data_IF_239414788582
#
_entry.id   IF_239414788582
#
_cell.length_a   1.000
_cell.length_b   1.000
_cell.length_c   1.000
_cell.angle_alpha   90.00
_cell.angle_beta   90.00
_cell.angle_gamma   90.00
#
_symmetry.space_group_name_H-M   'P 1'
#
loop_
_entity.id
_entity.type
_entity.pdbx_description
1 polymer ?
#
# COMPACT_ATOMS: atom_id res chain seq x y z
N UNK A 1 -8.07 -13.70 3.53
CA UNK A 1 -8.30 -13.90 2.43
C UNK A 1 -6.72 -13.48 2.07
N UNK A 2 -6.25 -14.39 0.93
CA UNK A 2 -4.75 -14.02 0.12
C UNK A 2 -5.22 -13.70 -1.25
N UNK A 3 -3.99 -12.58 -1.57
CA UNK A 3 -3.81 -11.66 -2.53
C UNK A 3 -2.88 -12.22 -3.59
N UNK A 4 -2.94 -12.46 -4.66
CA UNK A 4 -1.31 -12.76 -5.38
C UNK A 4 -1.35 -12.07 -6.39
N UNK A 5 -0.11 -11.53 -6.86
CA UNK A 5 0.28 -10.44 -7.77
C UNK A 5 1.08 -11.36 -9.12
N UNK A 6 0.85 -11.42 -10.27
CA UNK A 6 1.40 -12.04 -11.81
C UNK A 6 1.42 -10.70 -12.70
N UNK A 7 2.72 -10.84 -13.03
CA UNK A 7 2.82 -10.25 -14.59
C UNK A 7 2.55 -11.02 -15.61
N UNK A 8 1.61 -9.93 -16.63
CA UNK A 8 1.51 -10.81 -17.64
C UNK A 8 2.65 -10.75 -18.63
N UNK A 9 2.98 -12.02 -19.17
CA UNK A 9 3.80 -11.78 -20.48
C UNK A 9 3.50 -10.93 -21.34
N UNK A 10 4.63 -9.75 -22.05
CA UNK A 10 4.52 -8.71 -22.98
C UNK A 10 4.04 -9.25 -24.31
N UNK A 11 3.12 -9.37 -24.88
CA UNK A 11 2.62 -10.11 -26.19
C UNK A 11 1.68 -8.81 -26.72
N UNK A 12 1.56 -8.90 -28.15
CA UNK A 12 0.44 -8.51 -28.73
C UNK A 12 -0.97 -8.28 -28.71
N UNK A 13 -1.34 -9.87 -28.06
CA UNK A 13 -2.84 -9.63 -27.47
C UNK A 13 -2.80 -8.86 -26.29
N UNK A 14 -2.27 -8.27 -25.39
CA UNK A 14 -2.24 -7.34 -24.57
C UNK A 14 -2.99 -6.36 -24.57
N UNK A 15 -3.14 -5.72 -25.93
CA UNK A 15 -3.48 -4.77 -26.59
C UNK A 15 -5.26 -4.64 -26.02
N UNK A 16 -5.80 -6.20 -26.28
CA UNK A 16 -7.49 -6.32 -26.19
C UNK A 16 -7.41 -5.79 -24.71
N UNK A 17 -6.66 -6.20 -23.76
CA UNK A 17 -6.94 -6.02 -22.28
C UNK A 17 -6.92 -4.43 -21.65
N UNK A 18 -6.12 -3.61 -22.81
CA UNK A 18 -5.39 -2.42 -22.48
C UNK A 18 -7.10 -1.65 -23.43
N UNK A 19 -7.27 -2.24 -24.36
CA UNK A 19 -9.30 -1.45 -24.53
C UNK A 19 -10.31 -1.91 -24.06
N UNK A 20 -9.97 -2.74 -23.22
CA UNK A 20 -11.13 -3.56 -21.88
C UNK A 20 -10.85 -2.55 -20.79
N UNK A 21 -9.65 -2.03 -20.51
CA UNK A 21 -9.36 -0.92 -19.52
C UNK A 21 -10.21 0.58 -19.63
N UNK A 22 -9.84 0.70 -21.22
CA UNK A 22 -10.35 2.05 -21.64
C UNK A 22 -11.38 2.11 -21.80
N UNK A 23 -12.18 1.16 -22.40
CA UNK A 23 -13.92 1.01 -22.37
C UNK A 23 -14.69 1.09 -20.92
N UNK A 24 -13.77 0.40 -20.00
CA UNK A 24 -14.25 0.11 -18.45
C UNK A 24 -14.25 1.88 -18.03
N UNK A 25 -13.24 2.34 -18.68
CA UNK A 25 -13.20 3.83 -18.13
C UNK A 25 -14.43 4.95 -19.05
N UNK A 26 -14.93 4.49 -19.73
CA UNK A 26 -15.95 5.16 -21.01
C UNK A 26 -17.47 4.84 -20.27
N UNK A 27 -17.66 3.53 -19.74
CA UNK A 27 -18.73 2.97 -18.75
C UNK A 27 -18.78 3.80 -17.44
N UNK A 28 -17.36 3.99 -16.83
CA UNK A 28 -17.43 4.70 -15.67
C UNK A 28 -18.23 5.79 -15.86
N UNK A 29 -16.91 6.86 -16.64
CA UNK A 29 -17.57 7.63 -16.59
C UNK A 29 -19.01 8.10 -17.05
N UNK A 30 -19.70 7.82 -17.88
CA UNK A 30 -21.23 7.57 -18.21
C UNK A 30 -21.83 7.15 -17.20
N UNK A 31 -21.79 5.83 -15.78
CA UNK A 31 -21.97 5.85 -15.28
C UNK A 31 -22.23 7.39 -13.58
N UNK A 32 -20.94 8.14 -13.95
CA UNK A 32 -20.77 9.35 -13.14
C UNK A 32 -21.45 10.32 -13.61
N UNK A 33 -21.52 10.42 -15.01
CA UNK A 33 -22.60 11.93 -15.85
C UNK A 33 -24.06 11.23 -15.45
N UNK A 34 -24.46 9.91 -15.45
CA UNK A 34 -25.86 9.67 -15.34
C UNK A 34 -26.54 9.96 -13.72
N UNK A 35 -25.20 9.45 -13.24
CA UNK A 35 -25.45 9.42 -11.57
C UNK A 35 -25.76 11.33 -10.95
N UNK A 36 -25.08 11.95 -12.13
CA UNK A 36 -24.72 13.93 -11.50
C UNK A 36 -26.34 14.54 -12.31
N UNK A 37 -26.68 13.76 -13.23
CA UNK A 37 -27.80 14.13 -13.66
C UNK A 37 -29.15 14.08 -13.17
N UNK A 38 -29.43 12.10 -12.48
CA UNK A 38 -30.10 11.91 -11.48
C UNK A 38 -30.08 12.50 -10.50
N UNK A 39 -29.55 12.64 -10.05
CA UNK A 39 -29.16 13.52 -8.55
C UNK A 39 -29.92 15.22 -8.91
N UNK A 40 -29.30 15.67 -9.85
CA UNK A 40 -30.10 17.27 -10.36
C UNK A 40 -31.26 17.24 -10.43
N UNK A 41 -31.97 16.13 -11.21
CA UNK A 41 -33.80 16.28 -11.50
C UNK A 41 -34.31 15.85 -10.33
N UNK A 42 -34.02 14.94 -9.43
CA UNK A 42 -34.47 13.86 -8.35
C UNK A 42 -34.14 14.38 -6.62
N UNK A 43 -33.08 14.79 -6.62
CA UNK A 43 -32.56 14.69 -5.20
C UNK A 43 -31.77 13.40 -4.38
N UNK A 44 -31.83 12.35 -5.49
CA UNK A 44 -31.79 11.67 -5.04
C UNK A 44 -30.47 10.27 -5.71
N UNK A 45 -29.78 9.57 -4.84
CA UNK A 45 -29.02 8.75 -5.87
C UNK A 45 -29.20 7.39 -6.64
N UNK A 46 -29.13 7.20 -8.15
CA UNK A 46 -29.05 6.32 -8.68
C UNK A 46 -28.46 5.28 -7.75
N UNK A 47 -29.38 3.95 -8.14
CA UNK A 47 -29.32 2.75 -7.46
C UNK A 47 -28.43 2.08 -8.46
N UNK A 48 -27.78 0.93 -7.92
CA UNK A 48 -26.57 -0.14 -8.68
C UNK A 48 -26.87 -0.74 -9.20
N UNK A 49 -28.65 -1.11 -9.16
CA UNK A 49 -29.28 -2.22 -9.65
C UNK A 49 -29.75 -1.49 -11.70
N UNK A 50 -30.74 -0.20 -11.08
CA UNK A 50 -31.19 -0.15 -11.94
C UNK A 50 -29.57 0.94 -13.19
N UNK A 51 -28.83 1.52 -12.53
CA UNK A 51 -27.63 1.69 -13.37
C UNK A 51 -26.74 0.09 -14.03
N UNK A 52 -27.10 -0.85 -13.74
CA UNK A 52 -26.64 -1.99 -14.05
C UNK A 52 -27.53 -2.45 -15.34
N UNK A 53 -29.00 -2.33 -15.11
CA UNK A 53 -29.64 -2.58 -16.13
C UNK A 53 -29.62 -1.27 -18.15
N UNK A 54 -29.49 -0.44 -16.82
CA UNK A 54 -29.34 0.72 -18.53
C UNK A 54 -27.95 0.48 -18.71
N UNK A 55 -26.96 0.22 -18.02
CA UNK A 55 -25.60 -0.39 -18.78
C UNK A 55 -25.95 -1.48 -19.50
N UNK A 56 -26.05 -2.33 -19.08
CA UNK A 56 -26.31 -3.76 -19.96
C UNK A 56 -27.51 -3.24 -21.16
N UNK A 57 -28.40 -2.24 -21.43
CA UNK A 57 -29.00 -2.07 -22.97
C UNK A 57 -28.25 -1.56 -23.46
N UNK A 58 -27.34 -0.05 -23.10
CA UNK A 58 -26.07 0.63 -24.01
C UNK A 58 -25.56 -0.32 -24.30
N UNK A 59 -24.64 -1.28 -23.72
CA UNK A 59 -23.42 -2.23 -24.05
C UNK A 59 -24.61 -2.58 -25.38
N UNK A 60 -25.20 -3.49 -25.53
CA UNK A 60 -25.91 -4.61 -26.46
C UNK A 60 -25.55 -3.93 -27.90
N UNK A 61 -25.55 -1.83 -27.55
CA UNK A 61 -25.67 -0.94 -28.89
C UNK A 61 -24.36 -0.85 -29.21
N UNK A 62 -23.52 -1.05 -28.05
CA UNK A 62 -22.02 -0.32 -28.79
C UNK A 62 -20.99 -1.59 -28.64
N UNK A 63 -20.44 -1.74 -29.59
CA UNK A 63 -19.13 -2.95 -29.85
C UNK A 63 -18.15 -2.38 -29.17
N UNK A 64 -17.93 -0.66 -28.66
CA UNK A 64 -16.52 -0.53 -27.85
C UNK A 64 -16.91 -1.10 -26.50
N UNK A 65 -17.99 -1.23 -26.04
CA UNK A 65 -18.47 -1.20 -24.50
C UNK A 65 -18.84 -3.01 -24.14
N UNK A 66 -18.91 -3.66 -25.33
CA UNK A 66 -18.98 -5.04 -25.43
C UNK A 66 -17.69 -5.50 -24.96
N UNK A 67 -16.88 -5.18 -25.56
CA UNK A 67 -15.49 -5.33 -24.80
C UNK A 67 -15.27 -5.81 -23.34
N UNK A 68 -15.91 -5.40 -22.70
CA UNK A 68 -16.04 -5.27 -21.40
C UNK A 68 -16.98 -6.65 -20.85
N UNK A 69 -16.91 -7.50 -20.07
CA UNK A 69 -17.62 -8.22 -19.99
C UNK A 69 -18.63 -8.01 -18.88
N UNK A 70 -19.35 -8.89 -18.77
CA UNK A 70 -21.10 -8.13 -17.94
C UNK A 70 -20.08 -8.45 -16.37
N UNK A 71 -19.22 -9.64 -15.64
CA UNK A 71 -18.89 -9.14 -14.53
C UNK A 71 -18.02 -7.47 -14.19
N UNK A 72 -17.08 -7.03 -15.33
CA UNK A 72 -16.26 -6.03 -15.10
C UNK A 72 -17.83 -5.00 -14.86
N UNK A 73 -18.33 -4.90 -15.86
CA UNK A 73 -19.44 -3.35 -15.80
C UNK A 73 -19.95 -4.03 -14.48
N UNK A 74 -20.86 -5.01 -13.91
CA UNK A 74 -21.31 -4.79 -12.43
C UNK A 74 -20.47 -4.49 -11.47
N UNK A 75 -19.02 -4.74 -11.30
CA UNK A 75 -18.13 -4.53 -10.68
C UNK A 75 -17.97 -2.99 -10.64
N UNK A 76 -17.28 -2.00 -12.03
CA UNK A 76 -17.86 -0.77 -12.20
C UNK A 76 -18.89 0.15 -11.40
N UNK A 77 -20.05 -0.46 -11.35
CA UNK A 77 -21.35 -0.07 -11.38
C UNK A 77 -21.19 -0.19 -9.31
N UNK A 78 -20.79 -1.10 -8.91
CA UNK A 78 -20.56 -1.15 -7.29
C UNK A 78 -19.35 -0.49 -6.43
N UNK A 79 -17.79 -0.35 -7.85
CA UNK A 79 -17.19 0.92 -7.31
C UNK A 79 -17.72 2.10 -7.38
N UNK A 80 -19.19 2.42 -8.09
CA UNK A 80 -19.44 4.07 -7.51
C UNK A 80 -20.15 4.07 -6.55
N UNK A 81 -21.21 2.82 -6.52
CA UNK A 81 -21.73 2.83 -5.08
C UNK A 81 -21.17 3.04 -3.60
N UNK A 82 -20.33 2.38 -3.58
CA UNK A 82 -19.00 2.30 -2.53
C UNK A 82 -18.27 3.35 -2.35
N UNK A 83 -18.01 4.70 -3.23
CA UNK A 83 -17.62 5.81 -3.10
C UNK A 83 -18.24 6.79 -3.36
N UNK A 84 -19.68 6.75 -3.57
CA UNK A 84 -20.51 7.55 -3.22
C UNK A 84 -21.25 7.33 -1.48
N UNK A 85 -21.48 6.32 -0.85
CA UNK A 85 -21.57 5.49 0.22
C UNK A 85 -20.56 6.60 1.16
N UNK A 86 -19.21 5.65 0.97
CA UNK A 86 -17.70 6.70 1.52
C UNK A 86 -17.58 7.91 1.74
N UNK A 87 -18.39 8.85 0.50
CA UNK A 87 -18.55 10.31 1.10
C UNK A 87 -19.60 10.59 1.92
N UNK A 88 -20.61 9.97 1.74
CA UNK A 88 -22.21 10.31 2.69
C UNK A 88 -21.31 10.03 3.72
N UNK A 89 -20.73 9.04 4.30
CA UNK A 89 -20.36 8.53 5.72
C UNK A 89 -18.81 9.51 6.02
N UNK A 90 -18.39 10.52 5.03
CA UNK A 90 -17.12 10.78 5.89
C UNK A 90 -16.92 12.44 4.32
N UNK A 91 -17.95 12.91 4.28
CA UNK A 91 -17.54 13.78 3.40
C UNK A 91 -17.12 15.07 4.45
N UNK A 92 -17.79 15.49 5.91
CA UNK A 92 -17.70 16.21 6.84
C UNK A 92 -15.81 15.77 7.31
N UNK A 93 -15.16 15.22 7.07
CA UNK A 93 -14.15 14.92 7.04
C UNK A 93 -12.94 14.85 5.19
N UNK A 94 -13.63 16.05 4.68
CA UNK A 94 -13.40 16.15 3.55
C UNK A 94 -13.18 15.30 2.30
N UNK A 95 -14.06 13.98 2.65
CA UNK A 95 -14.39 13.14 1.40
C UNK A 95 -15.06 13.77 0.06
N UNK A 96 -14.60 13.24 -1.09
CA UNK A 96 -14.85 14.22 -2.41
C UNK A 96 -15.80 13.02 -2.68
N UNK A 97 -17.16 13.36 -3.56
CA UNK A 97 -17.81 12.52 -4.28
C UNK A 97 -16.75 11.83 -5.85
N UNK A 98 -17.48 10.37 -6.22
CA UNK A 98 -16.95 9.85 -7.19
C UNK A 98 -16.93 11.16 -8.36
N UNK A 99 -15.82 11.34 -9.12
CA UNK A 99 -15.47 12.29 -10.30
C UNK A 99 -15.16 11.45 -11.42
N UNK A 100 -15.36 12.53 -12.77
CA UNK A 100 -14.64 11.76 -14.04
C UNK A 100 -13.15 11.18 -13.98
N UNK A 101 -12.41 10.43 -14.73
CA UNK A 101 -11.28 9.48 -15.03
C UNK A 101 -11.13 10.04 -16.42
N UNK A 102 -9.80 9.90 -17.16
CA UNK A 102 -9.23 10.07 -17.98
C UNK A 102 -8.76 8.85 -18.13
N UNK A 103 -9.31 8.00 -19.31
CA UNK A 103 -8.65 6.72 -19.61
C UNK A 103 -7.42 6.52 -19.31
N UNK A 104 -6.73 7.26 -19.54
CA UNK A 104 -4.83 6.82 -18.84
C UNK A 104 -5.14 7.20 -17.55
N UNK A 105 -6.01 7.32 -16.77
CA UNK A 105 -5.78 7.59 -14.96
C UNK A 105 -6.57 6.17 -14.86
N UNK A 106 -7.81 5.42 -15.66
CA UNK A 106 -8.22 4.47 -14.87
C UNK A 106 -7.42 2.98 -15.20
N UNK A 107 -7.17 2.14 -14.05
CA UNK A 107 -6.38 1.59 -14.30
C UNK A 107 -6.62 0.14 -14.43
N UNK A 108 -7.79 -0.59 -14.23
CA UNK A 108 -8.31 -1.65 -13.84
C UNK A 108 -9.53 -2.38 -14.28
N UNK A 109 -9.60 -3.04 -14.41
CA UNK A 109 -11.21 -4.05 -14.43
C UNK A 109 -11.34 -5.66 -13.52
N UNK A 110 -12.61 -5.65 -13.17
CA UNK A 110 -12.23 -6.76 -12.24
C UNK A 110 -13.61 -7.69 -12.13
N UNK A 111 -12.87 -8.63 -12.79
CA UNK A 111 -13.96 -10.54 -12.48
C UNK A 111 -14.15 -10.65 -11.48
N UNK A 112 -15.44 -11.40 -11.21
CA UNK A 112 -16.00 -11.99 -9.59
C UNK A 112 -15.65 -13.37 -9.80
N UNK A 113 -17.12 -13.80 -10.26
CA UNK A 113 -16.96 -15.13 -10.36
C UNK A 113 -17.15 -15.91 -12.24
N UNK A 114 -17.20 -14.99 -12.87
CA UNK A 114 -17.30 -15.28 -14.15
C UNK A 114 -16.27 -14.64 -15.35
N UNK A 115 -16.16 -14.70 -16.54
CA UNK A 115 -15.83 -14.15 -17.53
C UNK A 115 -14.18 -14.38 -17.50
N UNK A 116 -13.67 -15.42 -16.58
CA UNK A 116 -12.19 -15.99 -17.05
C UNK A 116 -12.22 -17.51 -16.78
N UNK A 117 -11.37 -18.36 -16.91
CA UNK A 117 -10.93 -20.14 -16.64
C UNK A 117 -9.13 -19.97 -16.56
N UNK A 118 -9.25 -20.52 -15.46
CA UNK A 118 -7.61 -20.47 -15.68
C UNK A 118 -7.36 -21.71 -16.08
N UNK A 119 -6.43 -22.26 -17.57
CA UNK A 119 -6.32 -23.57 -18.48
C UNK A 119 -4.96 -24.01 -17.66
N UNK A 120 -4.60 -23.55 -16.16
CA UNK A 120 -3.14 -24.75 -16.18
C UNK A 120 -2.07 -24.24 -16.27
N UNK A 121 -1.47 -24.43 -15.91
CA UNK A 121 -0.12 -23.51 -15.31
C UNK A 121 -0.07 -21.99 -15.44
N UNK A 122 0.87 -21.76 -16.73
CA UNK A 122 1.05 -20.14 -16.50
C UNK A 122 -0.36 -19.47 -17.86
N UNK A 123 -1.66 -19.89 -18.31
CA UNK A 123 -2.71 -19.77 -19.18
C UNK A 123 -3.85 -19.64 -18.45
N UNK A 124 -4.25 -18.46 -18.71
CA UNK A 124 -5.55 -17.82 -18.29
C UNK A 124 -6.46 -17.44 -19.47
N UNK A 125 -7.58 -17.73 -19.43
CA UNK A 125 -8.72 -17.51 -20.51
C UNK A 125 -9.70 -16.20 -20.26
N UNK A 126 -9.56 -15.20 -20.51
CA UNK A 126 -10.59 -13.77 -20.85
C UNK A 126 -11.31 -13.69 -22.11
N UNK A 127 -12.61 -13.63 -22.11
CA UNK A 127 -13.26 -13.81 -22.89
C UNK A 127 -13.82 -15.28 -23.88
N UNK A 128 -12.90 -14.98 -25.34
CA UNK A 128 -12.56 -15.62 -26.11
C UNK A 128 -10.99 -15.84 -26.19
N UNK A 129 -10.16 -15.03 -25.52
CA UNK A 129 -8.97 -14.98 -25.72
C UNK A 129 -8.18 -15.56 -24.56
N UNK A 130 -6.12 -16.15 -24.59
CA UNK A 130 -6.08 -16.55 -23.82
C UNK A 130 -4.86 -15.51 -23.75
N UNK A 131 -4.36 -15.78 -22.25
CA UNK A 131 -3.22 -14.72 -22.14
C UNK A 131 -1.96 -15.96 -21.07
N UNK A 132 -0.82 -15.82 -21.33
CA UNK A 132 0.25 -16.10 -20.42
C UNK A 132 0.76 -14.79 -19.09
N UNK A 133 0.92 -15.86 -17.91
CA UNK A 133 1.46 -14.31 -16.95
C UNK A 133 2.42 -15.40 -16.34
N UNK A 134 3.33 -14.76 -15.50
CA UNK A 134 4.59 -15.68 -14.61
C UNK A 134 4.19 -15.79 -13.22
N UNK A 135 4.06 -17.41 -13.43
CA UNK A 135 3.32 -18.11 -12.55
C UNK A 135 3.98 -18.19 -11.49
N UNK A 136 4.70 -17.49 -10.68
CA UNK A 136 5.64 -17.51 -9.32
C UNK A 136 5.34 -17.83 -8.05
N UNK A 137 4.36 -18.71 -7.48
CA UNK A 137 3.79 -18.77 -6.79
C UNK A 137 2.70 -19.75 -7.15
N UNK A 138 2.45 -21.02 -6.37
CA UNK A 138 0.82 -21.35 -6.48
C UNK A 138 -0.68 -20.47 -5.73
N UNK A 139 -1.40 -20.83 -6.81
CA UNK A 139 -2.73 -20.50 -6.13
C UNK A 139 -3.40 -21.04 -5.24
N UNK A 140 -3.67 -20.73 -3.68
CA UNK A 140 -4.29 -21.94 -2.83
C UNK A 140 -5.69 -21.22 -2.69
N UNK A 141 -6.81 -21.90 -2.48
CA UNK A 141 -8.28 -21.86 -2.04
C UNK A 141 -9.14 -21.22 -3.40
N UNK A 142 -10.22 -20.76 -2.93
CA UNK A 142 -10.89 -20.49 -3.74
C UNK A 142 -11.34 -19.35 -4.02
N UNK A 143 -10.77 -18.62 -5.76
CA UNK A 143 -10.61 -17.47 -6.06
C UNK A 143 -12.27 -16.66 -5.72
N UNK A 144 -12.36 -15.77 -5.65
CA UNK A 144 -13.02 -14.81 -4.97
C UNK A 144 -12.98 -13.38 -6.33
N UNK A 145 -12.05 -12.90 -6.58
CA UNK A 145 -11.99 -11.80 -7.61
C UNK A 145 -10.33 -12.21 -8.61
N UNK A 146 -10.93 -11.65 -9.68
CA UNK A 146 -9.38 -11.58 -10.76
C UNK A 146 -9.46 -10.39 -11.20
N UNK A 147 -8.55 -9.46 -10.88
CA UNK A 147 -8.32 -8.19 -11.80
C UNK A 147 -7.32 -7.99 -12.16
N UNK A 148 -7.70 -7.34 -13.75
CA UNK A 148 -7.05 -7.43 -14.81
C UNK A 148 -6.75 -5.67 -14.22
N UNK A 149 -4.72 -5.31 -14.23
CA UNK A 149 -4.31 -3.72 -13.33
C UNK A 149 -3.29 -3.75 -14.24
N UNK A 150 -3.28 -2.09 -15.15
CA UNK A 150 -2.38 -1.68 -15.89
C UNK A 150 -1.43 -0.65 -15.25
N UNK A 151 -0.14 -0.79 -15.06
CA UNK A 151 0.60 -0.04 -14.56
C UNK A 151 1.06 1.18 -14.97
N UNK A 152 1.73 2.31 -14.78
CA UNK A 152 2.43 3.30 -15.24
C UNK A 152 3.47 2.96 -16.70
N UNK A 153 3.99 2.15 -16.08
CA UNK A 153 5.23 1.30 -17.24
C UNK A 153 4.26 1.21 -18.52
N UNK A 154 2.74 0.86 -18.56
CA UNK A 154 2.17 -0.12 -19.41
C UNK A 154 1.98 -1.26 -19.67
N UNK A 155 2.83 -1.90 -18.40
CA UNK A 155 2.72 -3.41 -17.71
C UNK A 155 1.37 -3.92 -17.30
N UNK A 156 0.76 -5.01 -17.35
CA UNK A 156 -0.15 -5.91 -17.10
C UNK A 156 -0.12 -6.67 -16.10
N UNK A 157 -0.84 -6.65 -14.94
CA UNK A 157 -0.80 -7.33 -13.90
C UNK A 157 -2.56 -7.94 -13.52
N UNK A 158 -2.05 -10.00 -13.44
CA UNK A 158 -2.95 -10.07 -13.03
C UNK A 158 -3.17 -9.93 -11.34
N UNK A 159 -4.17 -9.92 -11.00
CA UNK A 159 -4.58 -9.62 -9.52
C UNK A 159 -5.72 -10.89 -8.97
N UNK A 160 -5.45 -11.74 -8.30
CA UNK A 160 -5.85 -13.42 -7.97
C UNK A 160 -6.27 -12.61 -6.39
N UNK A 161 -7.60 -12.62 -5.68
CA UNK A 161 -7.93 -12.62 -4.46
C UNK A 161 -8.54 -13.88 -4.19
N UNK A 162 -8.55 -14.75 -3.20
CA UNK A 162 -8.48 -16.30 -2.69
C UNK A 162 -9.02 -16.23 -1.45
N UNK A 163 -9.88 -17.20 -1.11
CA UNK A 163 -10.43 -17.52 0.98
C UNK A 163 -9.86 -17.93 1.37
N UNK A 164 -8.71 -18.19 1.07
CA UNK A 164 -7.07 -19.03 1.61
C UNK A 164 -6.98 -17.91 3.27
N UNK A 165 -7.11 -18.56 3.85
CA UNK A 165 -6.20 -18.38 5.07
C UNK A 165 -4.89 -17.75 5.50
N UNK A 166 -4.22 -16.68 5.64
CA UNK A 166 -2.93 -16.28 5.86
C UNK A 166 -2.64 -17.50 7.17
N UNK A 167 -2.35 -18.79 7.10
CA UNK A 167 -2.34 -19.97 8.15
C UNK A 167 -0.95 -19.11 8.90
N UNK A 168 -0.46 -18.58 10.00
CA UNK A 168 0.64 -18.48 10.65
C UNK A 168 1.47 -19.31 10.69
N UNK A 169 2.52 -19.13 10.04
CA UNK A 169 4.08 -20.61 10.54
C UNK A 169 4.10 -20.83 11.80
N UNK A 170 4.33 -22.17 12.38
CA UNK A 170 4.18 -21.88 13.59
C UNK A 170 5.35 -22.09 13.95
N UNK A 171 6.43 -21.02 14.28
CA UNK A 171 7.70 -20.98 14.86
C UNK A 171 7.82 -20.67 15.59
N UNK A 172 9.07 -22.06 16.39
CA UNK A 172 8.95 -21.26 18.05
C UNK A 172 9.74 -19.97 18.32
N UNK A 173 8.46 -19.61 19.46
CA UNK A 173 8.54 -18.23 20.30
C UNK A 173 9.94 -18.73 20.95
N UNK A 174 10.99 -17.28 20.89
CA UNK A 174 12.14 -17.57 21.71
C UNK A 174 12.00 -16.36 22.83
N UNK A 175 10.60 -15.61 22.90
CA UNK A 175 10.46 -14.86 23.53
C UNK A 175 10.95 -13.41 23.74
N UNK A 176 12.12 -13.14 22.68
CA UNK A 176 12.95 -12.16 22.44
C UNK A 176 11.93 -11.12 22.30
N UNK A 177 12.36 -9.85 23.08
CA UNK A 177 11.52 -8.31 22.44
C UNK A 177 12.77 -7.95 22.39
N UNK A 178 12.23 -6.32 21.68
CA UNK A 178 13.09 -5.43 21.07
C UNK A 178 12.33 -4.51 20.85
N UNK A 179 12.79 -2.72 21.19
CA UNK A 179 12.24 -1.56 20.84
C UNK A 179 12.78 -1.05 19.91
N UNK A 180 12.48 -0.15 18.99
CA UNK A 180 13.07 0.41 17.62
C UNK A 180 12.25 1.54 17.62
N UNK A 181 13.48 2.62 17.40
CA UNK A 181 13.03 3.85 17.65
C UNK A 181 13.55 4.20 15.45
N UNK A 182 12.08 5.28 15.23
CA UNK A 182 13.15 5.68 13.59
C UNK A 182 13.65 7.09 13.62
N UNK A 183 14.84 7.04 13.25
CA UNK A 183 15.34 8.20 12.53
C UNK A 183 15.51 8.77 11.31
N UNK A 184 15.69 9.75 10.80
CA UNK A 184 15.94 10.69 9.56
C UNK A 184 16.95 10.33 8.91
N UNK A 185 18.20 10.31 9.83
CA UNK A 185 19.47 9.62 9.21
C UNK A 185 19.50 8.00 9.03
N UNK A 186 19.54 7.62 10.36
CA UNK A 186 19.45 6.23 10.43
C UNK A 186 17.95 5.82 10.54
N UNK A 187 17.59 4.90 9.42
CA UNK A 187 16.35 4.61 9.15
C UNK A 187 15.86 3.75 10.43
N UNK A 188 16.22 2.59 11.01
CA UNK A 188 16.19 2.59 12.80
C UNK A 188 17.08 1.82 13.65
N UNK A 189 16.92 2.42 14.99
CA UNK A 189 17.64 2.02 16.00
C UNK A 189 17.39 0.94 16.60
N UNK A 190 17.58 0.07 17.02
CA UNK A 190 17.64 -1.42 18.05
C UNK A 190 17.79 -1.00 19.55
N UNK A 191 16.76 -1.56 20.56
CA UNK A 191 17.32 -1.68 21.58
C UNK A 191 18.18 -2.55 22.66
N UNK A 192 19.24 -3.05 21.17
CA UNK A 192 20.19 -4.08 21.41
C UNK A 192 21.54 -3.00 20.38
N UNK A 193 21.37 -1.91 20.26
CA UNK A 193 22.39 -0.59 19.98
C UNK A 193 22.49 -1.39 18.16
N UNK A 194 21.53 -2.01 17.15
CA UNK A 194 22.18 -2.12 16.42
C UNK A 194 21.47 -0.67 15.40
N UNK A 195 22.01 -0.17 14.73
CA UNK A 195 21.68 0.85 13.74
C UNK A 195 21.31 0.56 12.27
N UNK A 196 20.65 0.23 11.74
CA UNK A 196 20.04 0.13 10.08
C UNK A 196 20.18 1.38 9.23
N UNK A 197 20.77 1.69 8.61
CA UNK A 197 21.15 2.97 8.04
C UNK A 197 19.74 2.96 6.73
N UNK A 198 19.73 4.16 6.96
CA UNK A 198 18.33 4.41 5.76
C UNK A 198 19.09 4.28 4.03
N UNK A 199 19.03 3.33 2.72
CA UNK A 199 19.14 3.47 1.46
C UNK A 199 18.81 4.91 0.93
N UNK A 200 18.09 5.65 1.62
CA UNK A 200 17.79 6.68 0.76
C UNK A 200 17.54 6.76 -0.87
N UNK A 201 16.75 5.33 -1.52
CA UNK A 201 17.11 5.21 -2.74
C UNK A 201 16.39 6.80 -3.58
N UNK A 202 15.37 7.06 -3.31
CA UNK A 202 15.09 8.53 -3.99
C UNK A 202 16.17 9.55 -3.96
N UNK A 203 16.65 9.80 -2.78
CA UNK A 203 18.04 10.83 -2.86
C UNK A 203 19.19 10.30 -3.73
N UNK A 204 19.59 9.11 -3.95
CA UNK A 204 20.75 8.43 -4.76
C UNK A 204 20.43 9.07 -6.17
N UNK A 205 18.90 8.57 -6.30
CA UNK A 205 18.69 8.64 -7.76
C UNK A 205 18.06 10.00 -8.26
N UNK A 206 18.03 11.03 -7.45
CA UNK A 206 17.17 12.25 -7.65
C UNK A 206 17.60 13.44 -8.96
N UNK A 207 19.17 13.24 -9.12
CA UNK A 207 19.42 14.26 -10.27
C UNK A 207 19.03 12.97 -12.13
N UNK A 208 18.76 12.00 -11.97
CA UNK A 208 18.46 11.20 -13.11
C UNK A 208 16.76 11.47 -12.86
N UNK A 209 15.72 11.64 -11.79
CA UNK A 209 14.46 11.97 -11.95
C UNK A 209 14.45 13.25 -12.32
N UNK A 210 15.19 14.33 -11.93
CA UNK A 210 15.23 15.45 -12.52
C UNK A 210 15.37 15.66 -13.98
N UNK A 211 16.44 14.84 -14.90
CA UNK A 211 16.78 15.14 -15.56
C UNK A 211 15.42 14.30 -16.62
N UNK A 212 15.05 13.18 -16.15
CA UNK A 212 13.67 12.39 -16.59
C UNK A 212 12.48 13.20 -16.82
N UNK A 213 12.57 14.20 -15.68
CA UNK A 213 11.39 14.54 -15.13
C UNK A 213 11.57 16.30 -16.70
N UNK A 214 12.25 16.72 -16.41
CA UNK A 214 12.80 17.87 -17.50
C UNK A 214 12.44 17.81 -18.87
N UNK A 215 13.04 16.50 -19.65
CA UNK A 215 12.84 16.00 -20.17
C UNK A 215 11.05 15.34 -21.15
N UNK A 216 10.64 15.15 -19.65
CA UNK A 216 9.22 15.08 -20.34
C UNK A 216 8.35 15.64 -20.24
N UNK A 217 8.50 16.80 -19.62
CA UNK A 217 7.58 18.07 -19.51
C UNK A 217 8.04 19.10 -20.99
N UNK A 218 9.36 19.15 -21.29
CA UNK A 218 9.17 19.69 -22.90
C UNK A 218 8.71 19.22 -23.86
N UNK A 219 8.70 17.55 -23.78
CA UNK A 219 7.68 17.42 -25.17
C UNK A 219 6.24 18.02 -25.08
N UNK A 220 5.98 18.07 -26.84
CA UNK A 220 4.75 18.19 -26.98
C UNK A 220 3.73 17.07 -26.34
N UNK A 221 2.75 17.37 -25.86
CA UNK A 221 1.47 16.70 -25.63
C UNK A 221 0.78 16.10 -26.94
N UNK A 222 0.85 14.69 -26.44
CA UNK A 222 -0.08 13.93 -27.30
C UNK A 222 1.17 13.20 -28.18
N UNK A 223 2.45 13.45 -27.92
CA UNK A 223 3.24 12.99 -29.19
C UNK A 223 4.33 11.90 -28.94
N UNK A 224 4.71 10.89 -29.71
CA UNK A 224 4.99 9.57 -29.21
C UNK A 224 6.85 9.80 -28.17
N UNK A 225 7.40 10.81 -28.73
CA UNK A 225 8.22 11.41 -28.08
C UNK A 225 8.19 11.57 -26.33
N UNK A 226 7.01 12.00 -26.17
CA UNK A 226 6.84 12.84 -25.10
C UNK A 226 6.11 11.31 -24.10
N UNK A 227 5.52 10.41 -24.82
CA UNK A 227 5.17 8.95 -24.09
C UNK A 227 6.50 8.36 -24.08
N UNK A 228 7.58 7.79 -25.09
CA UNK A 228 8.68 7.35 -24.51
C UNK A 228 9.57 7.79 -23.37
N UNK A 229 9.23 9.52 -23.21
CA UNK A 229 9.86 9.97 -22.26
C UNK A 229 9.14 9.85 -20.89
N UNK A 230 7.24 9.25 -21.16
CA UNK A 230 6.60 9.01 -19.78
C UNK A 230 7.34 7.88 -19.62
N UNK A 231 7.65 6.98 -20.59
CA UNK A 231 7.92 5.52 -20.04
C UNK A 231 9.12 5.52 -19.28
N UNK A 232 10.17 6.16 -19.79
CA UNK A 232 11.48 6.32 -19.17
C UNK A 232 11.44 6.69 -17.41
N UNK A 233 10.20 7.70 -17.90
CA UNK A 233 10.42 8.47 -15.76
C UNK A 233 9.59 7.41 -15.29
N UNK A 234 8.37 6.93 -15.96
CA UNK A 234 7.74 5.50 -14.90
C UNK A 234 8.80 4.73 -14.52
N UNK A 235 9.47 4.37 -15.53
CA UNK A 235 10.07 2.53 -15.25
C UNK A 235 11.33 2.94 -13.81
N UNK A 236 11.54 4.56 -13.90
CA UNK A 236 13.06 5.26 -12.92
C UNK A 236 11.92 5.02 -11.74
N UNK A 237 10.91 5.38 -11.43
CA UNK A 237 10.32 5.14 -10.60
C UNK A 237 9.45 4.07 -9.93
N UNK A 238 9.31 3.18 -10.62
CA UNK A 238 8.85 1.56 -10.40
C UNK A 238 10.41 1.10 -9.81
N UNK A 239 11.74 1.47 -10.88
CA UNK A 239 13.07 0.72 -9.96
C UNK A 239 13.02 1.69 -8.66
N UNK A 240 12.86 2.21 -8.17
CA UNK A 240 13.25 2.83 -6.74
C UNK A 240 12.15 2.61 -5.80
N UNK A 241 10.87 1.76 -6.44
CA UNK A 241 9.99 1.86 -5.43
C UNK A 241 10.31 0.33 -5.44
N UNK A 242 10.61 -0.67 -6.32
CA UNK A 242 11.48 -1.92 -6.18
C UNK A 242 12.19 -2.27 -5.28
N UNK A 243 13.09 -1.71 -5.26
CA UNK A 243 14.32 -1.21 -4.47
C UNK A 243 13.95 -1.72 -3.30
N UNK A 244 13.30 -0.15 -2.94
CA UNK A 244 12.80 -0.01 -1.83
C UNK A 244 11.87 -1.29 -0.77
N UNK A 245 11.22 -1.73 -2.07
CA UNK A 245 10.05 -2.83 -1.38
C UNK A 245 11.29 -3.56 -1.33
N UNK A 246 12.10 -3.94 -1.84
CA UNK A 246 12.77 -5.59 -1.71
C UNK A 246 13.87 -5.42 -0.32
N UNK A 247 14.48 -3.89 -0.17
CA UNK A 247 14.86 -3.81 1.38
C UNK A 247 14.02 -3.88 2.57
N UNK A 248 12.92 -3.78 2.50
CA UNK A 248 11.55 -3.47 3.39
C UNK A 248 11.11 -5.52 3.59
N UNK A 249 11.18 -5.90 2.98
CA UNK A 249 10.97 -7.10 2.98
C UNK A 249 12.13 -7.91 3.55
N UNK A 250 13.22 -8.02 3.22
CA UNK A 250 14.27 -8.29 3.43
C UNK A 250 14.63 -7.87 5.37
N UNK A 251 14.73 -6.83 5.59
CA UNK A 251 14.31 -6.11 7.13
C UNK A 251 13.35 -6.72 7.59
N UNK A 252 12.05 -6.80 7.26
CA UNK A 252 10.80 -7.69 7.63
C UNK A 252 11.02 -8.86 8.32
N UNK A 253 11.84 -9.24 7.08
CA UNK A 253 12.12 -11.29 7.38
C UNK A 253 12.97 -10.69 8.41
N UNK A 254 14.33 -9.87 8.41
CA UNK A 254 15.71 -10.44 9.47
C UNK A 254 14.56 -9.85 11.12
N UNK A 255 14.05 -8.86 10.85
CA UNK A 255 13.52 -8.61 12.49
C UNK A 255 12.11 -9.83 12.99
N UNK A 256 11.70 -10.17 12.57
CA UNK A 256 11.02 -11.17 12.61
C UNK A 256 11.31 -12.85 12.82
N UNK A 257 12.71 -12.79 12.20
CA UNK A 257 13.31 -14.03 12.54
C UNK A 257 14.06 -14.05 14.11
N UNK A 258 14.58 -12.36 14.24
CA UNK A 258 15.22 -12.23 15.34
C UNK A 258 14.55 -12.37 16.78
N UNK A 259 13.07 -11.43 16.80
CA UNK A 259 12.16 -10.56 17.83
C UNK A 259 10.99 -11.60 17.25
N UNK A 260 10.09 -11.89 18.66
CA UNK A 260 9.13 -12.14 18.96
C UNK A 260 7.93 -11.40 18.85
N UNK A 261 8.34 -10.20 19.74
CA UNK A 261 7.65 -8.64 20.24
C UNK A 261 8.37 -7.66 19.68
N UNK A 262 7.95 -6.73 18.75
CA UNK A 262 8.57 -5.60 18.12
C UNK A 262 7.84 -4.87 18.56
N UNK A 263 7.92 -3.84 19.45
CA UNK A 263 7.77 -2.39 19.80
C UNK A 263 8.18 -0.89 19.15
N UNK A 264 7.53 -0.20 19.06
CA UNK A 264 7.74 1.20 17.83
C UNK A 264 6.73 2.15 18.68
N UNK A 265 6.86 3.33 17.68
CA UNK A 265 6.26 4.21 18.78
C UNK A 265 5.48 4.68 17.40
N UNK A 266 4.07 5.36 18.22
CA UNK A 266 2.98 5.21 16.78
C UNK A 266 3.31 7.05 16.23
N UNK A 267 4.02 7.02 15.35
CA UNK A 267 4.57 8.20 15.09
C UNK A 267 3.15 8.88 14.36
N UNK A 268 3.38 10.34 14.56
CA UNK A 268 2.33 11.22 13.56
C UNK A 268 3.23 11.54 11.64
N UNK A 269 3.50 10.39 11.46
CA UNK A 269 3.95 10.60 10.21
C UNK A 269 3.25 11.30 9.10
N UNK A 270 2.28 12.39 9.35
CA UNK A 270 1.35 13.16 8.47
C UNK A 270 2.03 14.65 8.63
N UNK A 271 2.22 15.09 10.04
CA UNK A 271 2.94 15.73 10.52
C UNK A 271 4.27 15.86 10.65
N UNK A 272 5.07 14.57 9.93
CA UNK A 272 6.28 14.66 10.06
C UNK A 272 6.36 15.29 8.31
N UNK A 273 5.80 14.97 7.52
CA UNK A 273 5.82 14.90 5.57
C UNK A 273 5.45 16.37 5.69
N UNK A 274 5.06 16.88 6.64
CA UNK A 274 4.37 18.34 6.43
C UNK A 274 5.53 19.36 7.05
N UNK A 275 6.50 18.64 7.94
CA UNK A 275 7.43 19.21 8.29
C UNK A 275 8.74 19.19 7.82
N UNK A 276 9.66 17.99 7.40
CA UNK A 276 10.46 17.50 6.53
C UNK A 276 10.23 16.33 5.15
N UNK A 277 8.85 17.03 4.47
CA UNK A 277 8.51 16.55 3.39
C UNK A 277 9.26 15.08 2.36
N UNK A 278 10.43 15.80 2.06
CA UNK A 278 11.45 14.78 1.19
C UNK A 278 11.68 13.69 1.62
N UNK A 279 12.34 14.41 2.95
CA UNK A 279 13.12 12.71 3.44
C UNK A 279 12.26 11.95 4.17
N UNK A 280 11.41 12.18 4.63
CA UNK A 280 9.87 11.63 5.68
C UNK A 280 9.79 10.36 3.97
N UNK A 281 9.37 11.33 2.91
CA UNK A 281 9.03 10.46 2.21
C UNK A 281 9.68 9.47 1.25
N UNK A 282 11.24 9.95 1.05
CA UNK A 282 11.89 9.05 0.84
C UNK A 282 12.14 7.53 1.99
N UNK A 283 12.06 8.04 2.96
CA UNK A 283 12.01 6.52 4.34
C UNK A 283 11.16 5.66 4.54
N UNK A 284 9.79 6.47 3.74
CA UNK A 284 8.53 5.72 3.30
C UNK A 284 7.96 4.54 4.53
N UNK A 285 8.21 5.10 5.89
CA UNK A 285 7.73 4.54 6.90
C UNK A 285 6.72 3.71 6.97
N UNK A 286 5.75 4.55 6.51
CA UNK A 286 4.16 3.59 6.08
C UNK A 286 4.35 2.31 6.00
N UNK A 287 5.00 2.24 4.67
CA UNK A 287 5.37 1.40 3.46
C UNK A 287 6.07 0.06 4.45
N UNK A 288 6.66 0.48 5.22
CA UNK A 288 7.79 -0.18 5.64
C UNK A 288 6.99 -1.56 6.91
N UNK A 289 6.18 -0.41 8.07
CA UNK A 289 5.33 -0.90 8.70
C UNK A 289 4.41 -1.92 8.31
N UNK A 290 3.37 -1.31 7.49
CA UNK A 290 2.86 -2.54 6.47
C UNK A 290 3.12 -3.70 6.05
N UNK A 291 4.20 -3.89 5.53
CA UNK A 291 4.86 -4.67 5.01
C UNK A 291 5.11 -5.73 6.39
N UNK A 292 5.92 -5.00 7.37
CA UNK A 292 6.53 -5.59 8.56
C UNK A 292 4.86 -6.19 9.60
N UNK A 293 4.07 -6.08 9.50
CA UNK A 293 2.35 -6.15 10.40
C UNK A 293 2.35 -7.41 9.37
N UNK A 294 2.67 -7.75 8.16
CA UNK A 294 2.18 -8.56 7.45
C UNK A 294 2.95 -9.73 7.71
N UNK A 295 3.91 -9.65 8.02
CA UNK A 295 5.33 -10.87 7.77
C UNK A 295 5.32 -11.09 9.56
N UNK A 296 4.77 -10.47 10.36
CA UNK A 296 4.83 -10.51 11.68
C UNK A 296 3.36 -11.39 11.52
N UNK A 297 2.28 -10.96 11.37
CA UNK A 297 1.00 -12.06 11.34
C UNK A 297 1.71 -13.15 10.70
N UNK A 298 2.02 -13.44 9.43
CA UNK A 298 2.39 -14.30 8.94
C UNK A 298 3.50 -15.49 10.09
N UNK A 299 4.05 -14.91 10.56
CA UNK A 299 5.31 -15.77 11.60
C UNK A 299 4.54 -15.97 13.28
N UNK A 300 3.72 -15.48 13.44
CA UNK A 300 2.96 -15.53 14.83
C UNK A 300 3.94 -14.25 15.59
N UNK A 301 4.42 -13.79 14.96
CA UNK A 301 5.03 -12.41 15.70
C UNK A 301 4.57 -11.48 16.29
N UNK A 302 4.39 -10.25 16.95
CA UNK A 302 3.96 -9.62 17.69
C UNK A 302 4.23 -7.95 17.26
N UNK A 303 3.69 -6.86 16.71
CA UNK A 303 3.91 -5.44 16.21
C UNK A 303 3.73 -4.73 17.08
N UNK A 304 3.89 -3.91 18.27
CA UNK A 304 2.79 -3.54 19.12
C UNK A 304 3.46 -1.68 19.19
N UNK A 305 2.46 -0.58 19.26
CA UNK A 305 3.08 0.50 19.70
C UNK A 305 2.47 0.98 20.34
N UNK A 306 3.40 1.83 21.24
CA UNK A 306 3.52 2.94 22.00
C UNK A 306 3.01 4.03 22.16
N UNK A 307 2.17 4.70 23.08
CA UNK A 307 1.87 6.01 23.00
C UNK A 307 2.53 7.47 22.34
N UNK A 308 2.51 7.80 21.31
CA UNK A 308 3.11 9.00 20.50
C UNK A 308 3.51 10.12 21.62
N UNK A 309 3.52 10.13 22.41
CA UNK A 309 3.36 11.14 23.67
C UNK A 309 4.17 10.95 24.82
N UNK A 310 4.38 9.61 24.77
CA UNK A 310 5.97 8.91 25.85
C UNK A 310 6.93 9.73 25.44
N UNK A 311 7.94 10.25 26.61
CA UNK A 311 8.86 11.29 25.98
C UNK A 311 9.63 10.29 25.75
N UNK A 312 9.93 9.05 24.76
CA UNK A 312 11.36 7.96 24.90
C UNK A 312 12.27 8.47 24.64
N UNK A 313 12.57 9.86 24.03
CA UNK A 313 13.90 10.46 23.90
C UNK A 313 14.73 11.35 25.10
N UNK A 314 13.73 11.74 25.98
CA UNK A 314 13.97 12.24 26.97
C UNK A 314 13.88 11.72 28.13
N UNK A 315 13.45 10.51 28.06
CA UNK A 315 13.52 9.76 29.79
C UNK A 315 14.89 8.92 29.62
N UNK A 316 15.59 8.74 30.73
CA UNK A 316 16.59 7.98 31.07
C UNK A 316 16.59 6.46 31.11
N UNK A 317 16.99 5.51 30.54
CA UNK A 317 16.61 4.24 30.02
C UNK A 317 17.18 3.56 31.30
N UNK A 318 17.66 4.08 32.44
CA UNK A 318 18.44 3.54 33.36
C UNK A 318 17.86 3.70 34.68
N UNK A 319 17.58 5.24 34.61
CA UNK A 319 16.75 5.63 36.45
C UNK A 319 15.82 6.18 36.23
N UNK A 320 14.55 6.38 35.00
CA UNK A 320 13.81 7.07 34.33
C UNK A 320 13.46 8.55 34.56
N UNK A 321 14.36 9.26 35.43
CA UNK A 321 14.45 10.94 35.19
C UNK A 321 14.02 11.52 33.51
N UNK A 322 13.20 12.33 33.69
CA UNK A 322 12.80 12.68 32.40
C UNK A 322 13.53 14.04 32.51
N UNK A 323 14.42 14.70 31.50
CA UNK A 323 14.63 15.54 30.86
C UNK A 323 13.63 16.65 30.67
N UNK A 324 13.24 17.92 30.95
CA UNK A 324 12.42 19.19 30.81
C UNK A 324 12.83 19.46 28.95
N UNK A 325 13.95 19.58 28.64
CA UNK A 325 14.37 19.80 27.53
C UNK A 325 15.45 19.21 26.74
N UNK A 326 15.19 18.82 25.23
CA UNK A 326 16.19 17.65 24.89
C UNK A 326 16.68 18.60 23.27
N UNK A 327 17.83 19.26 23.22
CA UNK A 327 17.73 19.88 21.72
C UNK A 327 17.25 19.01 20.76
N UNK A 328 16.75 18.91 19.30
CA UNK A 328 16.87 18.28 18.36
C UNK A 328 17.99 17.70 17.61
N UNK A 329 19.22 18.15 17.76
CA UNK A 329 20.59 18.23 17.26
C UNK A 329 21.50 17.55 18.38
N UNK A 330 20.54 17.46 19.70
CA UNK A 330 21.70 16.63 20.76
C UNK A 330 21.75 15.23 20.28
N UNK A 331 22.69 14.44 20.47
CA UNK A 331 22.89 12.91 20.37
C UNK A 331 23.33 12.13 21.45
N UNK A 332 24.37 12.98 22.04
CA UNK A 332 24.74 12.24 23.39
C UNK A 332 24.21 13.44 24.46
N UNK A 333 23.85 12.83 25.60
CA UNK A 333 23.20 13.72 26.52
C UNK A 333 23.77 12.94 27.68
N UNK A 334 23.80 13.76 28.81
CA UNK A 334 24.56 13.14 30.54
C UNK A 334 23.12 13.06 31.22
N UNK A 335 22.94 12.25 32.07
CA UNK A 335 21.33 12.28 32.46
C UNK A 335 21.82 12.99 34.20
N UNK A 336 21.37 14.15 34.61
CA UNK A 336 21.24 15.01 35.73
C UNK A 336 20.88 14.14 36.92
N UNK A 337 20.57 13.30 37.19
CA UNK A 337 20.33 12.25 38.53
C UNK A 337 21.18 11.03 38.43
N UNK A 338 21.09 10.32 37.60
CA UNK A 338 22.04 8.74 37.81
C UNK A 338 23.61 9.01 37.25
N UNK A 339 23.60 10.57 35.98
CA UNK A 339 25.02 10.22 35.38
C UNK A 339 25.60 9.76 34.12
N UNK A 340 24.82 8.73 33.94
CA UNK A 340 24.62 7.86 32.78
C UNK A 340 24.95 8.60 31.24
N UNK A 341 25.68 8.28 30.74
CA UNK A 341 25.68 9.02 29.30
C UNK A 341 24.61 8.30 27.79
N UNK A 342 23.89 8.67 27.58
CA UNK A 342 23.13 8.54 26.55
C UNK A 342 23.14 8.91 25.10
N UNK A 343 23.48 8.04 24.18
CA UNK A 343 23.00 8.26 22.64
C UNK A 343 20.81 8.07 22.77
N UNK A 344 20.74 9.52 21.84
CA UNK A 344 19.65 9.35 22.53
C UNK A 344 18.50 8.53 21.42
N UNK A 345 19.35 7.92 20.25
CA UNK A 345 18.41 6.96 19.66
C UNK A 345 18.45 5.57 20.27
N UNK A 346 19.55 5.31 20.58
CA UNK A 346 19.59 4.18 21.53
C UNK A 346 19.22 4.12 22.87
N UNK A 347 18.72 5.15 23.93
CA UNK A 347 18.08 5.29 24.75
C UNK A 347 16.61 5.19 24.45
N UNK A 348 16.04 6.07 23.60
CA UNK A 348 14.64 6.09 22.71
C UNK A 348 14.50 4.68 22.64
N UNK A 349 15.08 3.93 21.80
CA UNK A 349 14.90 2.01 21.51
C UNK A 349 14.38 1.59 22.69
N UNK A 350 15.44 1.80 23.66
CA UNK A 350 15.71 0.87 25.44
C UNK A 350 14.04 1.23 26.14
N UNK A 351 13.55 2.50 25.91
CA UNK A 351 12.55 3.36 26.45
C UNK A 351 11.23 2.82 25.87
N UNK A 352 11.31 2.55 24.48
CA UNK A 352 10.19 1.88 23.50
C UNK A 352 9.86 0.49 23.86
N UNK A 353 10.99 -0.07 24.26
CA UNK A 353 11.05 -1.79 24.71
C UNK A 353 10.41 -1.77 25.78
N UNK A 354 10.92 -1.58 27.06
CA UNK A 354 10.47 -1.54 28.17
C UNK A 354 9.08 -1.24 28.75
N UNK A 355 8.27 0.08 27.89
CA UNK A 355 6.96 0.55 28.08
C UNK A 355 6.60 -0.43 27.45
N UNK A 356 6.52 -1.01 25.49
CA UNK A 356 6.01 -1.46 25.13
C UNK A 356 6.06 -2.99 25.87
N UNK A 357 7.16 -3.73 26.76
CA UNK A 357 7.07 -4.71 27.35
C UNK A 357 6.11 -4.77 28.31
N UNK A 358 5.63 -3.67 29.59
CA UNK A 358 5.23 -3.23 30.56
C UNK A 358 4.00 -2.88 29.79
N UNK A 359 3.67 -2.30 28.93
CA UNK A 359 1.51 -2.19 28.24
C UNK A 359 1.01 -3.51 28.00
N UNK A 360 2.74 -4.44 27.42
CA UNK A 360 2.24 -5.89 26.95
C UNK A 360 1.73 -7.14 27.94
N UNK A 361 2.54 -6.95 29.29
CA UNK A 361 1.93 -7.88 30.13
C UNK A 361 0.90 -7.74 31.11
N UNK A 362 0.90 -5.98 31.13
CA UNK A 362 -0.38 -5.89 31.86
C UNK A 362 -1.63 -5.85 31.70
N UNK A 363 -1.78 -6.04 30.47
CA UNK A 363 -3.56 -6.34 29.84
C UNK A 363 -3.65 -6.48 28.74
N UNK A 364 -4.46 -7.62 28.05
CA UNK A 364 -4.70 -7.76 27.10
C UNK A 364 -4.27 -8.87 25.80
N UNK A 365 -3.84 -9.93 26.69
CA UNK A 365 -3.92 -11.47 25.68
C UNK A 365 -5.31 -11.74 24.72
N UNK A 366 -6.58 -10.73 26.10
CA UNK A 366 -8.01 -11.05 25.22
C UNK A 366 -8.19 -10.08 23.98
N UNK A 367 -7.17 -8.50 24.28
CA UNK A 367 -7.41 -7.90 22.80
C UNK A 367 -6.72 -8.20 21.33
N UNK A 368 -5.40 -8.47 21.28
CA UNK A 368 -4.71 -8.74 20.63
C UNK A 368 -5.23 -9.66 19.74
N UNK A 369 -6.04 -10.81 19.50
CA UNK A 369 -6.75 -11.22 19.09
C UNK A 369 -7.98 -10.66 17.94
N UNK A 370 -8.38 -9.42 18.84
CA UNK A 370 -9.98 -8.40 17.84
C UNK A 370 -9.34 -7.45 16.66
N UNK A 371 -8.12 -7.06 16.96
CA UNK A 371 -7.11 -6.20 15.63
C UNK A 371 -6.94 -6.84 14.75
N UNK A 372 -6.66 -7.96 14.51
CA UNK A 372 -6.24 -8.65 13.63
C UNK A 372 -7.32 -9.33 11.85
N UNK A 373 -9.25 -8.04 12.34
CA UNK A 373 -10.02 -8.37 12.12
C UNK A 373 -10.24 -7.40 10.39
N UNK A 374 -9.33 -6.10 11.44
CA UNK A 374 -10.02 -5.15 10.43
C UNK A 374 -8.64 -5.00 9.09
N UNK A 375 -8.25 -4.83 8.19
CA UNK A 375 -7.82 -5.10 6.77
C UNK A 375 -8.75 -5.63 5.83
#
# INVERSE_FOLDING_TARGET
MKTYRFKFYQHKRNRYLKRAINASASIYNHCIALHKRYYRMFGKTLNCAKLQKHIAKLRNQNPYWQQVGSQAVQDICQRIERGYKLFFDHHKKGSRPPSFKASKKYKSFTLKQAGYKFLGGNRLKIGSKVYQFWNSQSIEGKIKTVTIKRVPTGDLYLIVVTDALCQAENKFKTGKIAGFDFGLKIFLTTSGNEQIKSPLFMKANLSMLRRLSKTHSRKRKGSNNRNKARLNLARLHENISNQRKDFFWKLAHRLTDKYDYLFFEDLNLKGMVRLWGRKVSDLALSEFLEILKWVAIKKDKVVHFIDRWYPSSKTCSNCGHVLEKLELDTRMWRCPSCHQINDRDENAAINIKNVGASTFSLGDVSRSSKIAIAV
#
